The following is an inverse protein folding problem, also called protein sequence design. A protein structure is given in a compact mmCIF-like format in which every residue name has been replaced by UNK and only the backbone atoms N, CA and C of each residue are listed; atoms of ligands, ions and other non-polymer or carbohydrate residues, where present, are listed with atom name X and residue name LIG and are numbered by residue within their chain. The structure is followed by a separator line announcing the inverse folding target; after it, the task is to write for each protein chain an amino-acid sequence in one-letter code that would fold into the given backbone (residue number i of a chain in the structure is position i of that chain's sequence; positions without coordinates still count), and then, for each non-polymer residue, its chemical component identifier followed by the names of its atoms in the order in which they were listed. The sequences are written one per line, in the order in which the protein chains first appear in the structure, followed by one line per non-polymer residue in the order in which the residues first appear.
data_IF_933468726830
#
_entry.id   IF_933468726830
#
_cell.length_a   1.000
_cell.length_b   1.000
_cell.length_c   1.000
_cell.angle_alpha   90.00
_cell.angle_beta   90.00
_cell.angle_gamma   90.00
#
_symmetry.space_group_name_H-M   'P 1'
#
loop_
_entity.id
_entity.type
_entity.pdbx_description
1 polymer ?
#
# COMPACT_ATOMS: atom_id res chain seq x y z
N UNK A 1 -29.95 17.72 -9.60
CA UNK A 1 -30.91 17.35 -8.36
C UNK A 1 -30.93 16.07 -7.65
N UNK A 2 -30.64 15.14 -6.81
CA UNK A 2 -30.91 14.16 -6.55
C UNK A 2 -32.57 13.40 -6.36
N UNK A 3 -33.36 13.05 -7.34
CA UNK A 3 -34.64 12.44 -8.04
C UNK A 3 -35.11 11.43 -6.53
N UNK A 4 -33.88 10.84 -6.36
CA UNK A 4 -34.21 9.62 -5.19
C UNK A 4 -34.33 10.37 -3.92
N UNK A 5 -35.77 10.86 -3.34
CA UNK A 5 -35.95 10.97 -1.77
C UNK A 5 -35.91 9.67 -1.12
N UNK A 6 -34.09 8.95 -0.64
CA UNK A 6 -34.12 8.05 0.03
C UNK A 6 -33.00 8.63 0.69
N UNK A 7 -33.43 8.10 2.00
CA UNK A 7 -32.33 8.15 3.37
C UNK A 7 -30.97 7.41 3.29
N UNK A 8 -29.76 8.75 3.18
CA UNK A 8 -28.81 8.19 2.92
C UNK A 8 -27.67 8.87 4.18
N UNK A 9 -26.97 8.21 4.57
CA UNK A 9 -25.97 8.42 5.66
C UNK A 9 -24.56 8.42 4.89
N UNK A 10 -23.56 9.55 4.57
CA UNK A 10 -22.15 9.17 4.37
C UNK A 10 -21.73 9.42 6.02
N UNK A 11 -20.91 8.11 6.17
CA UNK A 11 -19.91 8.39 7.00
C UNK A 11 -18.31 8.92 6.30
N UNK A 12 -17.24 9.50 6.74
CA UNK A 12 -15.96 9.64 6.48
C UNK A 12 -15.05 8.41 7.92
N UNK A 13 -15.05 7.44 7.57
CA UNK A 13 -13.95 7.09 9.04
C UNK A 13 -12.41 7.51 8.12
N UNK A 14 -12.33 8.28 8.71
CA UNK A 14 -10.63 9.00 8.73
C UNK A 14 -9.56 7.82 8.98
N UNK A 15 -10.10 7.13 10.34
CA UNK A 15 -9.04 6.05 10.81
C UNK A 15 -8.79 4.63 9.77
N UNK A 16 -9.76 4.31 9.02
CA UNK A 16 -9.63 2.92 8.09
C UNK A 16 -9.56 3.86 6.54
N UNK A 17 -9.31 5.09 6.54
CA UNK A 17 -9.52 5.98 5.51
C UNK A 17 -10.55 5.25 3.92
N UNK A 18 -11.50 4.91 4.44
CA UNK A 18 -12.93 4.72 3.80
C UNK A 18 -13.63 5.08 4.55
N UNK A 19 -14.89 5.65 3.31
CA UNK A 19 -16.02 6.49 3.38
C UNK A 19 -17.36 5.04 3.35
N UNK A 20 -18.09 5.07 4.15
CA UNK A 20 -19.52 4.39 4.30
C UNK A 20 -20.48 5.18 3.98
N UNK A 21 -21.37 4.79 2.67
CA UNK A 21 -22.33 4.96 2.65
C UNK A 21 -23.14 3.71 2.72
N UNK A 22 -24.54 4.34 3.46
CA UNK A 22 -25.27 3.86 4.16
C UNK A 22 -26.64 4.24 3.31
N UNK A 23 -27.95 3.36 2.62
CA UNK A 23 -28.84 4.44 1.91
C UNK A 23 -30.21 3.21 2.28
N UNK A 24 -30.99 3.47 2.96
CA UNK A 24 -32.58 2.80 3.48
C UNK A 24 -33.16 2.67 2.14
N UNK A 25 -33.16 1.22 1.63
CA UNK A 25 -33.62 0.54 -0.01
C UNK A 25 -34.67 -0.06 0.72
N UNK A 26 -35.89 -0.28 -0.24
CA UNK A 26 -36.97 -0.82 0.36
C UNK A 26 -36.90 -2.24 0.67
N UNK A 27 -37.52 -2.44 1.92
CA UNK A 27 -36.92 -4.08 2.59
C UNK A 27 -37.61 -5.25 1.41
N UNK A 28 -38.84 -4.95 0.66
CA UNK A 28 -39.06 -6.01 0.11
C UNK A 28 -38.30 -5.84 -1.71
N UNK A 29 -37.75 -4.69 -1.87
CA UNK A 29 -37.20 -4.53 -3.09
C UNK A 29 -36.36 -5.71 -3.77
N UNK A 30 -35.76 -6.29 -5.13
CA UNK A 30 -35.30 -7.18 -4.89
C UNK A 30 -33.55 -6.73 -5.63
N UNK A 31 -32.59 -7.26 -5.34
CA UNK A 31 -31.06 -6.97 -5.19
C UNK A 31 -30.93 -6.88 -6.88
N UNK A 32 -31.60 -7.74 -8.06
CA UNK A 32 -31.63 -7.23 -9.53
C UNK A 32 -32.02 -6.01 -9.39
N UNK A 33 -32.82 -5.29 -8.99
CA UNK A 33 -33.22 -4.14 -9.26
C UNK A 33 -32.32 -2.54 -8.81
N UNK A 34 -31.25 -3.22 -8.23
CA UNK A 34 -30.32 -2.54 -7.64
C UNK A 34 -28.99 -2.49 -8.32
N UNK A 35 -28.48 -1.52 -8.87
CA UNK A 35 -27.71 -0.97 -9.65
C UNK A 35 -26.69 -0.23 -9.19
N UNK A 36 -25.10 -0.75 -8.61
CA UNK A 36 -24.18 0.62 -7.77
C UNK A 36 -23.14 0.52 -9.12
N UNK A 37 -22.52 1.45 -9.11
CA UNK A 37 -21.11 1.85 -10.13
C UNK A 37 -20.81 2.71 -8.70
N UNK A 38 -19.71 2.49 -9.14
CA UNK A 38 -18.40 3.42 -7.92
C UNK A 38 -17.73 3.70 -8.78
N UNK A 39 -17.39 5.19 -9.01
CA UNK A 39 -16.71 5.90 -9.55
C UNK A 39 -15.54 6.47 -8.63
N UNK A 40 -14.36 6.88 -9.01
CA UNK A 40 -12.80 7.46 -8.47
C UNK A 40 -13.87 8.86 -7.51
N UNK A 41 -14.58 9.57 -8.47
CA UNK A 41 -14.87 10.67 -8.26
C UNK A 41 -16.24 10.76 -7.79
N UNK A 42 -17.07 10.01 -7.92
CA UNK A 42 -18.56 10.22 -7.25
C UNK A 42 -19.44 8.52 -7.64
N UNK A 43 -20.35 8.79 -7.10
CA UNK A 43 -21.28 7.24 -6.59
C UNK A 43 -22.59 7.32 -7.35
N UNK A 44 -22.99 6.33 -7.93
CA UNK A 44 -24.36 6.18 -8.51
C UNK A 44 -24.70 4.74 -8.37
N UNK A 45 -25.97 5.02 -7.62
CA UNK A 45 -26.54 3.82 -7.76
C UNK A 45 -28.25 4.02 -7.74
N UNK A 46 -28.27 3.22 -8.67
CA UNK A 46 -29.74 2.82 -9.59
C UNK A 46 -30.77 1.88 -8.77
N UNK A 47 -31.28 2.44 -7.64
CA UNK A 47 -32.82 1.75 -6.94
C UNK A 47 -33.94 1.83 -7.67
N UNK A 48 -34.38 0.82 -8.42
CA UNK A 48 -35.90 0.80 -8.95
C UNK A 48 -35.75 1.89 -10.03
N UNK A 49 -35.04 1.67 -10.79
CA UNK A 49 -34.92 2.52 -12.44
C UNK A 49 -34.61 4.46 -11.74
N UNK A 50 -34.53 4.72 -10.61
CA UNK A 50 -34.47 6.24 -9.86
C UNK A 50 -32.51 6.55 -9.56
N UNK A 51 -32.07 7.37 -10.18
CA UNK A 51 -30.22 7.36 -9.98
C UNK A 51 -30.64 8.58 -8.88
N UNK A 52 -29.21 7.89 -8.15
CA UNK A 52 -29.30 8.40 -6.97
C UNK A 52 -27.24 8.41 -6.96
N UNK A 53 -27.12 9.75 -7.51
CA UNK A 53 -25.72 9.91 -7.49
C UNK A 53 -25.19 10.93 -6.52
N UNK A 54 -23.73 10.94 -5.87
CA UNK A 54 -23.43 11.71 -5.00
C UNK A 54 -21.83 11.53 -5.67
N UNK A 55 -20.98 13.19 -5.55
CA UNK A 55 -20.00 13.42 -5.85
C UNK A 55 -19.18 13.25 -4.44
N UNK A 56 -17.97 12.46 -4.29
CA UNK A 56 -17.35 12.28 -3.54
C UNK A 56 -16.13 13.64 -3.48
N UNK A 57 -15.81 14.04 -2.29
CA UNK A 57 -14.77 15.06 -2.33
C UNK A 57 -13.18 14.58 -2.12
N UNK A 58 -12.61 13.31 -1.75
CA UNK A 58 -11.76 12.54 -2.09
C UNK A 58 -11.70 11.32 -3.26
N UNK A 59 -10.84 10.96 -3.99
CA UNK A 59 -10.51 9.68 -4.75
C UNK A 59 -11.11 8.55 -3.93
N UNK A 60 -12.15 7.69 -4.39
CA UNK A 60 -11.79 6.37 -3.43
C UNK A 60 -10.94 5.15 -4.91
N UNK A 61 -11.35 4.11 -4.21
CA UNK A 61 -10.55 3.14 -5.00
C UNK A 61 -11.41 2.01 -5.60
N UNK A 62 -12.16 2.17 -6.96
CA UNK A 62 -13.27 1.24 -6.97
C UNK A 62 -12.87 -0.13 -6.69
N UNK A 63 -12.00 -0.59 -7.15
CA UNK A 63 -11.51 -2.25 -7.27
C UNK A 63 -11.59 -2.68 -5.88
N UNK A 64 -11.54 -1.86 -4.62
CA UNK A 64 -11.34 -2.31 -3.08
C UNK A 64 -12.78 -2.37 -2.44
N UNK A 65 -14.23 -1.42 -3.24
CA UNK A 65 -14.92 -0.74 -3.04
C UNK A 65 -16.02 -2.36 -3.14
N UNK A 66 -16.71 -2.18 -1.98
CA UNK A 66 -17.48 -3.00 -2.09
C UNK A 66 -19.07 -2.96 -1.68
N UNK A 67 -19.98 -3.36 -2.13
CA UNK A 67 -21.82 -3.24 -1.23
C UNK A 67 -22.04 -4.38 -1.06
N UNK A 68 -22.97 -3.86 0.14
CA UNK A 68 -23.66 -5.09 1.03
C UNK A 68 -25.17 -4.63 1.47
N UNK A 69 -26.14 -5.52 0.48
CA UNK A 69 -27.26 -5.46 1.01
C UNK A 69 -27.72 -6.23 2.00
N UNK A 70 -28.71 -5.66 3.39
CA UNK A 70 -29.06 -6.94 4.40
C UNK A 70 -30.58 -6.71 3.66
N UNK A 71 -31.17 -8.01 3.57
CA UNK A 71 -31.85 -8.54 3.26
C UNK A 71 -33.16 -7.77 4.64
N UNK A 72 -32.90 -8.35 5.76
CA UNK A 72 -34.05 -7.87 6.78
C UNK A 72 -34.21 -6.75 6.95
N UNK A 73 -33.35 -5.67 6.84
CA UNK A 73 -33.34 -4.10 7.38
C UNK A 73 -34.11 -3.30 6.13
N UNK A 74 -33.20 -3.83 4.52
CA UNK A 74 -33.36 -3.16 3.59
C UNK A 74 -32.29 -2.17 3.12
N UNK A 75 -31.31 -2.08 4.31
CA UNK A 75 -30.37 -1.00 3.78
C UNK A 75 -29.26 -1.16 3.07
N UNK A 76 -28.85 -0.31 1.85
CA UNK A 76 -27.18 -1.12 1.46
C UNK A 76 -26.42 0.02 1.50
N UNK A 77 -25.54 -0.87 2.20
CA UNK A 77 -24.01 -0.35 2.68
C UNK A 77 -22.90 -0.27 1.53
N UNK A 78 -22.85 0.27 0.89
CA UNK A 78 -21.44 0.83 0.54
C UNK A 78 -20.25 1.00 1.24
N UNK A 79 -18.90 0.33 1.30
CA UNK A 79 -17.54 0.19 1.94
C UNK A 79 -17.26 0.87 0.59
N UNK A 80 -16.44 2.03 0.46
CA UNK A 80 -15.12 2.44 -0.76
C UNK A 80 -14.30 3.09 -0.42
N UNK A 81 -13.46 2.58 -0.12
CA UNK A 81 -11.89 3.30 0.38
C UNK A 81 -11.27 4.02 -0.53
N UNK A 82 -10.14 5.08 0.56
CA UNK A 82 -9.57 6.28 -0.26
C UNK A 82 -8.90 5.76 -0.68
N UNK A 83 -7.97 6.22 -2.04
CA UNK A 83 -7.39 5.81 -2.97
C UNK A 83 -6.23 6.61 -2.06
N UNK A 84 -5.98 7.57 -1.41
CA UNK A 84 -4.67 8.76 -1.43
C UNK A 84 -4.87 8.16 0.19
N UNK A 85 -4.13 7.37 0.67
CA UNK A 85 -3.23 6.80 2.53
C UNK A 85 -3.15 8.62 3.01
N UNK A 86 -4.10 8.73 3.60
CA UNK A 86 -3.65 9.51 4.72
C UNK A 86 -2.58 9.13 5.61
N UNK A 87 -1.61 8.98 5.92
CA UNK A 87 -0.75 9.61 6.59
C UNK A 87 -0.80 9.27 7.98
N UNK A 88 -1.62 8.69 8.57
CA UNK A 88 -1.28 9.09 9.93
C UNK A 88 -0.43 8.35 10.76
N UNK A 89 -0.32 8.71 11.95
CA UNK A 89 0.61 7.77 12.58
C UNK A 89 -0.26 7.23 13.31
N UNK A 90 -0.34 5.62 13.20
CA UNK A 90 -1.51 5.01 13.44
C UNK A 90 -0.55 4.57 14.66
N UNK A 91 -0.93 4.79 15.74
CA UNK A 91 -0.60 3.87 17.54
C UNK A 91 -1.16 2.53 17.33
N UNK A 92 -0.93 1.73 16.66
CA UNK A 92 -1.09 0.68 16.55
C UNK A 92 -1.46 -0.12 17.72
N UNK A 93 -2.56 0.12 18.50
CA UNK A 93 -2.92 -0.94 19.84
C UNK A 93 -2.87 -2.09 19.22
N UNK A 94 -1.52 -3.23 19.42
CA UNK A 94 -1.52 -4.30 19.12
C UNK A 94 -2.71 -5.14 20.33
N UNK A 95 -3.92 -5.40 19.36
CA UNK A 95 -5.19 -6.43 19.74
C UNK A 95 -4.20 -7.51 19.77
N UNK A 96 -3.98 -7.79 20.53
CA UNK A 96 -3.59 -9.31 21.08
C UNK A 96 -4.65 -10.08 21.27
N UNK A 97 -4.60 -10.64 20.25
CA UNK A 97 -6.07 -11.52 19.95
C UNK A 97 -5.84 -12.73 21.53
N UNK A 98 -6.28 -12.80 22.17
CA UNK A 98 -5.86 -13.95 23.25
C UNK A 98 -6.84 -15.09 22.77
N UNK A 99 -5.93 -16.32 22.55
CA UNK A 99 -6.18 -17.47 22.33
C UNK A 99 -6.19 -18.45 23.64
N UNK A 100 -7.51 -18.45 23.96
CA UNK A 100 -7.80 -19.72 24.73
C UNK A 100 -6.72 -20.78 24.96
N UNK A 101 -6.27 -21.18 25.68
CA UNK A 101 -5.89 -22.62 25.79
C UNK A 101 -6.22 -23.76 25.55
N UNK A 102 -5.71 -24.74 24.68
CA UNK A 102 -5.52 -26.47 24.53
C UNK A 102 -4.47 -26.38 24.35
N UNK A 103 -4.30 -27.74 25.42
CA UNK A 103 -3.34 -28.15 25.71
C UNK A 103 -2.41 -28.75 24.54
N UNK A 104 -0.48 -28.77 24.70
CA UNK A 104 0.00 -29.15 23.69
C UNK A 104 0.35 -30.21 23.24
N UNK A 105 0.10 -31.33 22.32
CA UNK A 105 0.65 -32.58 22.37
C UNK A 105 1.52 -32.56 21.31
N UNK A 106 3.08 -33.27 21.74
CA UNK A 106 4.37 -33.81 20.84
C UNK A 106 3.87 -34.01 19.57
N UNK A 107 4.22 -33.87 18.46
CA UNK A 107 4.75 -34.78 16.92
C UNK A 107 5.72 -34.12 16.26
N UNK A 108 6.82 -34.85 17.23
CA UNK A 108 7.97 -34.58 16.03
C UNK A 108 7.99 -34.01 14.26
N UNK A 109 8.31 -33.40 13.86
CA UNK A 109 9.67 -33.13 12.45
C UNK A 109 10.15 -32.65 12.37
N UNK A 110 11.72 -32.20 12.25
CA UNK A 110 12.47 -31.14 11.94
C UNK A 110 12.45 -31.21 10.87
N UNK A 111 11.99 -29.44 10.55
CA UNK A 111 12.37 -28.76 9.22
C UNK A 111 13.19 -27.91 9.40
N UNK A 112 14.40 -28.10 9.43
CA UNK A 112 15.82 -27.31 9.52
C UNK A 112 15.52 -26.16 8.77
N UNK A 113 15.12 -24.67 8.95
CA UNK A 113 15.18 -23.73 8.82
C UNK A 113 16.42 -23.14 8.93
N UNK A 114 17.19 -23.29 7.97
CA UNK A 114 18.63 -22.16 7.92
C UNK A 114 18.75 -20.45 8.21
N UNK A 115 19.07 -20.45 9.03
CA UNK A 115 18.99 -18.96 9.72
C UNK A 115 20.07 -18.13 9.60
N UNK A 116 20.35 -17.49 9.29
CA UNK A 116 21.73 -16.34 8.73
C UNK A 116 22.00 -15.66 10.10
N UNK A 117 22.68 -16.63 10.66
CA UNK A 117 23.28 -16.39 12.17
C UNK A 117 24.42 -15.23 12.03
N UNK A 118 24.01 -13.82 12.72
CA UNK A 118 24.76 -12.74 12.42
C UNK A 118 25.71 -13.06 13.98
N UNK A 119 27.00 -13.29 13.74
CA UNK A 119 27.91 -13.19 15.00
C UNK A 119 28.30 -12.40 15.88
N UNK A 120 28.33 -12.70 17.31
CA UNK A 120 28.45 -11.41 18.24
C UNK A 120 29.34 -10.23 18.11
N UNK A 121 29.50 -9.92 16.88
CA UNK A 121 30.41 -9.13 16.65
C UNK A 121 29.39 -7.88 15.91
N UNK A 122 28.53 -7.47 16.93
CA UNK A 122 28.04 -6.00 16.79
C UNK A 122 28.47 -4.56 16.99
N UNK A 123 28.92 -4.56 15.62
CA UNK A 123 29.66 -3.17 15.51
C UNK A 123 28.05 -2.32 15.83
N UNK A 124 28.12 -1.76 16.94
CA UNK A 124 27.09 -0.75 17.29
C UNK A 124 27.00 0.30 16.17
N UNK A 125 25.95 0.01 15.06
CA UNK A 125 26.19 1.32 14.33
C UNK A 125 25.32 2.73 15.16
N UNK A 126 25.80 3.77 15.49
CA UNK A 126 25.59 4.92 16.21
C UNK A 126 24.64 6.12 15.19
N UNK A 127 22.96 5.34 14.85
CA UNK A 127 22.25 6.14 13.93
C UNK A 127 21.59 7.48 14.22
N UNK A 128 22.64 8.04 15.69
CA UNK A 128 22.35 9.16 15.97
C UNK A 128 23.21 10.63 15.08
N UNK A 129 24.48 9.81 14.61
CA UNK A 129 25.70 10.86 13.76
C UNK A 129 25.03 11.29 12.26
N UNK A 130 23.86 10.99 11.89
CA UNK A 130 23.31 10.98 10.84
C UNK A 130 23.30 12.42 10.22
N UNK A 131 22.83 13.53 11.22
CA UNK A 131 22.29 14.79 10.74
C UNK A 131 23.75 15.40 11.21
N UNK A 132 24.89 15.18 10.95
CA UNK A 132 26.19 16.51 11.21
C UNK A 132 27.01 16.32 9.39
N UNK A 133 26.20 17.33 9.25
CA UNK A 133 25.99 18.39 7.48
C UNK A 133 27.91 18.37 7.05
N UNK A 134 28.46 19.01 8.47
CA UNK A 134 30.06 19.08 7.96
C UNK A 134 30.34 18.34 8.25
N UNK A 135 31.03 16.55 8.66
CA UNK A 135 31.82 15.72 8.55
C UNK A 135 31.26 14.92 7.86
N UNK A 136 30.43 14.92 7.25
CA UNK A 136 30.06 13.60 5.62
C UNK A 136 30.30 13.47 4.72
N UNK A 137 30.52 15.13 4.12
CA UNK A 137 31.47 15.20 2.94
C UNK A 137 32.59 14.99 2.98
N UNK A 138 33.46 14.75 3.95
CA UNK A 138 35.11 14.13 4.02
C UNK A 138 34.69 12.99 3.92
N UNK A 139 33.99 12.16 4.99
CA UNK A 139 33.74 11.01 5.05
C UNK A 139 33.28 9.98 4.11
N UNK A 140 32.38 10.29 3.71
CA UNK A 140 31.47 10.06 1.95
C UNK A 140 32.67 9.87 0.88
N UNK A 141 33.50 10.81 0.45
CA UNK A 141 34.46 10.80 -0.63
C UNK A 141 35.54 9.81 -0.32
N UNK A 142 35.94 9.80 1.22
CA UNK A 142 36.97 8.84 1.30
C UNK A 142 36.68 7.54 0.98
N UNK A 143 35.60 7.31 1.25
CA UNK A 143 34.95 5.68 1.09
C UNK A 143 34.82 5.43 0.06
N UNK A 144 34.23 6.41 -1.01
CA UNK A 144 33.55 6.04 -2.66
C UNK A 144 35.02 5.61 -2.82
N UNK A 145 36.09 6.56 -2.56
CA UNK A 145 37.46 6.35 -3.33
C UNK A 145 37.87 5.21 -2.95
N UNK A 146 38.25 4.78 -1.89
CA UNK A 146 38.49 3.12 -1.65
C UNK A 146 37.76 2.12 -1.78
N UNK A 147 35.96 2.09 -2.26
CA UNK A 147 35.54 1.33 -2.83
C UNK A 147 35.86 1.47 -4.29
N UNK A 148 35.76 2.28 -5.00
CA UNK A 148 36.15 2.14 -6.42
C UNK A 148 38.05 1.84 -6.61
N UNK A 149 38.64 1.74 -5.72
CA UNK A 149 39.50 1.24 -5.64
C UNK A 149 40.24 -0.30 -5.64
N UNK A 150 39.60 -0.67 -4.40
CA UNK A 150 38.82 -1.98 -4.49
C UNK A 150 38.01 -2.77 -5.08
N UNK A 151 37.13 -2.35 -5.84
CA UNK A 151 36.29 -2.53 -7.54
C UNK A 151 36.98 -2.80 -8.62
N UNK A 152 38.06 -1.66 -8.89
CA UNK A 152 39.31 -2.08 -9.85
C UNK A 152 40.27 -2.66 -9.86
N UNK A 153 40.85 -2.81 -8.82
CA UNK A 153 41.98 -4.08 -8.20
C UNK A 153 41.33 -5.51 -8.72
N UNK A 154 39.86 -5.56 -8.40
CA UNK A 154 39.07 -6.77 -8.07
C UNK A 154 38.80 -7.41 -9.66
N UNK A 155 38.87 -6.74 -10.72
CA UNK A 155 38.13 -6.84 -12.14
C UNK A 155 39.88 -6.50 -12.99
N UNK A 156 39.99 -7.39 -13.34
CA UNK A 156 40.83 -7.19 -14.58
C UNK A 156 39.99 -6.97 -15.38
N UNK A 157 39.96 -5.47 -16.33
CA UNK A 157 38.88 -5.47 -17.51
C UNK A 157 39.14 -6.25 -18.45
N UNK A 158 38.78 -6.80 -19.37
CA UNK A 158 38.73 -8.17 -20.32
C UNK A 158 39.16 -6.82 -21.62
N UNK A 159 40.22 -7.33 -21.91
CA UNK A 159 41.21 -6.55 -22.69
C UNK A 159 39.99 -6.84 -24.06
N UNK A 160 39.76 -5.77 -24.78
CA UNK A 160 39.60 -5.47 -26.13
C UNK A 160 39.68 -6.23 -27.38
N UNK A 161 38.80 -6.71 -28.09
CA UNK A 161 39.27 -7.89 -29.37
C UNK A 161 40.31 -6.98 -30.00
N UNK A 162 40.85 -7.62 -30.76
CA UNK A 162 42.11 -6.99 -31.50
C UNK A 162 41.61 -6.14 -32.92
N UNK A 163 40.51 -6.20 -32.81
CA UNK A 163 39.80 -5.75 -34.28
C UNK A 163 38.69 -4.59 -33.97
N UNK A 164 38.66 -4.42 -32.48
CA UNK A 164 37.97 -3.20 -32.31
C UNK A 164 38.26 -2.00 -32.43
N UNK A 165 37.65 -1.23 -33.56
CA UNK A 165 38.14 0.10 -33.72
C UNK A 165 36.79 1.30 -33.59
N UNK A 166 36.89 1.86 -32.69
CA UNK A 166 35.67 3.13 -32.26
C UNK A 166 35.02 3.33 -33.64
N UNK A 167 34.29 3.57 -34.13
CA UNK A 167 33.08 4.30 -35.20
C UNK A 167 33.58 5.77 -35.48
N UNK A 168 33.93 6.19 -36.23
CA UNK A 168 34.56 7.12 -36.03
C UNK A 168 33.52 8.61 -36.56
N UNK A 169 32.06 7.76 -37.02
CA UNK A 169 30.93 8.22 -37.02
C UNK A 169 30.08 9.00 -35.98
N UNK A 170 30.66 8.58 -34.65
CA UNK A 170 29.54 9.10 -33.57
C UNK A 170 30.20 10.41 -33.06
N UNK A 171 29.18 11.18 -33.08
CA UNK A 171 29.51 12.66 -32.67
C UNK A 171 29.59 12.99 -31.63
N UNK A 172 30.53 13.85 -30.82
CA UNK A 172 30.57 14.06 -29.77
C UNK A 172 29.49 14.30 -29.02
N UNK A 173 28.87 14.10 -27.79
CA UNK A 173 27.52 14.87 -27.26
C UNK A 173 27.81 16.14 -26.73
N UNK A 174 26.97 17.21 -27.17
CA UNK A 174 27.19 18.55 -26.73
C UNK A 174 26.16 18.55 -25.72
#
# INVERSE_FOLDING_TARGET
MNEPKINFTLKDQNEENAYLLDMACYKFLDTHLIDVDVQPLYVRATIKGKIFQLSLNEEVSPDRSTAKRSQTTGHLLITMPKMKPIIQPTNRKNKRQEKKNEEPKPKTERAQVERLEVGENLTKVDYCNIINENNQKQAVVKEEQAVIKKWSAMYEDRKNSEGFVDDPEVPELI
#
